data_IF_055182093621
#
_entry.id   IF_055182093621
#
_cell.length_a   1.000
_cell.length_b   1.000
_cell.length_c   1.000
_cell.angle_alpha   90.00
_cell.angle_beta   90.00
_cell.angle_gamma   90.00
#
_symmetry.space_group_name_H-M   'P 1'
#
loop_
_entity.id
_entity.type
_entity.pdbx_description
1 polymer ?
#
# COMPACT_ATOMS: atom_id res chain seq x y z
N UNK A 1 -10.81 17.75 2.06
CA UNK A 1 -9.82 18.39 1.51
C UNK A 1 -8.70 19.04 2.24
N UNK A 2 -7.75 19.23 2.55
CA UNK A 2 -6.31 19.26 3.48
C UNK A 2 -6.26 20.41 3.16
N UNK A 3 -6.35 21.63 4.17
CA UNK A 3 -6.24 22.84 4.17
C UNK A 3 -4.98 23.37 3.86
N UNK A 4 -4.39 24.73 2.96
CA UNK A 4 -3.42 25.42 2.37
C UNK A 4 -2.51 25.11 3.88
N UNK A 5 -3.04 25.41 4.88
CA UNK A 5 -2.26 25.88 6.28
C UNK A 5 -1.79 24.39 6.60
N UNK A 6 -2.58 23.58 6.94
CA UNK A 6 -1.91 22.07 7.62
C UNK A 6 -1.17 21.16 6.01
N UNK A 7 -1.47 21.69 4.68
CA UNK A 7 -0.38 21.28 3.75
C UNK A 7 1.04 21.96 4.07
N UNK A 8 1.09 23.20 4.42
CA UNK A 8 1.91 24.25 4.38
C UNK A 8 3.13 23.52 5.61
N UNK A 9 2.34 23.10 6.88
CA UNK A 9 3.07 23.03 7.92
C UNK A 9 3.70 21.61 8.29
N UNK A 10 2.67 20.48 7.08
CA UNK A 10 3.51 19.34 7.09
C UNK A 10 4.95 19.40 6.35
N UNK A 11 5.06 19.98 4.99
CA UNK A 11 6.27 20.57 4.12
C UNK A 11 7.21 21.20 4.94
N UNK A 12 6.49 21.81 6.01
CA UNK A 12 8.21 22.34 6.93
C UNK A 12 8.52 21.80 7.64
N UNK A 13 7.48 20.87 8.32
CA UNK A 13 7.78 19.30 9.50
C UNK A 13 9.12 18.72 8.62
N UNK A 14 8.81 18.67 7.29
CA UNK A 14 9.69 18.00 6.12
C UNK A 14 11.03 18.04 6.04
N UNK A 15 11.43 19.39 6.53
CA UNK A 15 12.52 20.51 6.39
C UNK A 15 12.35 21.00 4.97
N UNK A 16 11.69 20.57 3.94
CA UNK A 16 12.01 21.18 2.40
C UNK A 16 12.27 22.64 2.33
N UNK A 17 11.93 23.20 3.64
CA UNK A 17 12.56 24.94 3.56
C UNK A 17 13.40 25.42 4.67
N UNK A 18 14.29 24.36 4.69
CA UNK A 18 15.14 24.48 5.82
C UNK A 18 16.39 24.80 5.16
N UNK A 19 17.18 25.48 4.76
CA UNK A 19 17.85 26.33 4.07
C UNK A 19 19.78 25.51 5.21
N UNK A 20 19.41 25.46 6.09
CA UNK A 20 20.95 24.77 6.92
C UNK A 20 20.80 23.55 6.86
N UNK A 21 19.46 22.59 7.17
CA UNK A 21 20.02 21.41 6.84
C UNK A 21 19.42 20.63 6.13
N UNK A 22 19.35 21.74 4.81
CA UNK A 22 19.08 20.97 3.26
C UNK A 22 19.75 19.01 2.83
N UNK A 23 18.86 18.42 2.11
CA UNK A 23 19.25 17.21 1.87
C UNK A 23 20.85 17.59 1.39
N UNK A 24 21.57 16.26 1.73
CA UNK A 24 22.85 16.40 1.77
C UNK A 24 22.95 16.46 -0.34
N UNK A 25 22.07 15.87 -0.80
CA UNK A 25 22.02 16.11 -2.56
C UNK A 25 21.90 17.42 -3.00
N UNK A 26 22.96 17.96 -3.35
CA UNK A 26 23.39 18.86 -4.55
C UNK A 26 22.74 19.29 -5.41
N UNK A 27 22.20 18.15 -6.19
CA UNK A 27 21.62 18.25 -7.92
C UNK A 27 20.76 16.77 -7.70
N UNK A 28 19.44 17.44 -8.69
CA UNK A 28 18.96 16.42 -8.17
C UNK A 28 17.67 16.78 -9.07
N UNK A 29 16.79 15.65 -9.33
CA UNK A 29 14.99 15.44 -9.70
C UNK A 29 14.31 15.96 -8.28
N UNK A 30 13.31 16.63 -8.34
CA UNK A 30 12.38 17.04 -7.36
C UNK A 30 11.96 15.43 -6.50
N UNK A 31 11.87 14.61 -7.17
CA UNK A 31 11.50 13.19 -6.46
C UNK A 31 12.84 12.87 -5.85
N UNK A 32 13.84 13.06 -6.70
CA UNK A 32 15.20 12.54 -5.49
C UNK A 32 15.60 13.09 -4.29
N UNK A 33 15.35 14.78 -4.91
CA UNK A 33 15.45 16.05 -3.66
C UNK A 33 14.03 15.74 -2.57
N UNK A 34 12.91 15.17 -3.10
CA UNK A 34 12.05 14.47 -1.51
C UNK A 34 12.25 13.43 -1.31
N UNK A 35 12.91 12.47 -1.78
CA UNK A 35 13.27 11.11 -1.02
C UNK A 35 14.33 11.41 -0.54
N UNK A 36 15.14 11.84 -0.90
CA UNK A 36 16.15 12.26 0.62
C UNK A 36 15.81 12.94 1.84
N UNK A 37 14.82 13.89 1.95
CA UNK A 37 14.47 14.35 3.07
C UNK A 37 13.24 13.31 3.50
N UNK A 38 12.87 12.37 3.03
CA UNK A 38 11.69 11.33 3.34
C UNK A 38 12.73 10.72 4.14
N UNK A 39 13.65 9.83 3.57
CA UNK A 39 14.21 8.56 4.12
C UNK A 39 15.17 9.04 5.88
N UNK A 40 15.40 10.45 5.58
CA UNK A 40 15.84 11.11 7.28
C UNK A 40 14.78 11.24 8.14
N UNK A 41 13.31 11.24 7.36
CA UNK A 41 11.92 11.34 8.49
C UNK A 41 11.65 9.74 8.89
N UNK A 42 11.66 9.14 8.26
CA UNK A 42 10.67 7.95 7.82
C UNK A 42 11.42 6.87 7.98
N UNK A 43 12.84 6.77 8.79
CA UNK A 43 14.13 5.66 9.41
C UNK A 43 12.87 5.09 10.26
N UNK A 44 12.78 3.59 10.22
CA UNK A 44 12.37 2.85 11.63
C UNK A 44 13.58 2.44 12.63
N UNK A 45 13.42 3.34 13.80
CA UNK A 45 13.94 3.04 14.83
C UNK A 45 13.63 2.34 15.57
N UNK A 46 14.50 1.33 16.61
CA UNK A 46 14.34 0.07 17.38
C UNK A 46 12.93 0.07 17.73
N UNK A 47 11.98 -0.59 18.03
CA UNK A 47 10.57 -0.69 18.51
C UNK A 47 9.57 0.22 17.69
N UNK A 48 9.97 0.53 16.74
CA UNK A 48 9.22 1.44 15.48
C UNK A 48 8.26 0.15 14.68
N UNK A 49 7.21 0.56 14.53
CA UNK A 49 5.98 -0.19 13.45
C UNK A 49 5.90 -0.21 12.32
N UNK A 50 5.59 -0.21 11.27
CA UNK A 50 5.18 0.01 9.75
C UNK A 50 3.90 0.45 9.75
N UNK A 51 3.10 0.95 8.79
CA UNK A 51 1.84 0.95 8.28
C UNK A 51 1.72 1.07 6.76
N UNK A 52 1.01 -0.38 6.40
CA UNK A 52 0.26 0.27 5.23
C UNK A 52 -0.97 0.54 5.03
N UNK A 53 -1.29 1.62 4.71
CA UNK A 53 -2.64 1.70 4.44
C UNK A 53 -2.81 2.13 2.84
N UNK A 54 -4.30 1.54 2.50
CA UNK A 54 -4.51 1.88 0.99
C UNK A 54 -6.30 2.77 1.12
N UNK A 55 -6.47 3.25 0.32
CA UNK A 55 -8.09 3.66 0.01
C UNK A 55 -7.87 4.03 -1.28
N UNK A 56 -8.97 3.10 -1.93
CA UNK A 56 -9.35 3.44 -3.40
C UNK A 56 -10.73 3.51 -3.35
N UNK A 57 -11.58 4.20 -4.93
CA UNK A 57 -12.66 5.02 -4.68
C UNK A 57 -12.68 5.12 -5.81
N UNK A 58 -14.20 4.18 -7.11
CA UNK A 58 -13.80 3.63 -7.94
C UNK A 58 -15.27 4.60 -8.16
N UNK A 59 -15.72 5.31 -9.05
CA UNK A 59 -16.65 5.62 -9.61
C UNK A 59 -17.60 4.96 -10.76
N UNK A 60 -18.38 4.26 -11.23
CA UNK A 60 -18.67 3.56 -12.33
C UNK A 60 -20.24 4.14 -13.13
N UNK A 61 -20.44 3.73 -14.09
CA UNK A 61 -22.12 3.45 -14.57
C UNK A 61 -21.82 1.98 -14.43
N UNK A 62 -23.62 1.67 -14.68
CA UNK A 62 -24.56 0.55 -15.08
C UNK A 62 -25.61 0.50 -14.70
N UNK A 63 -26.44 0.28 -16.08
CA UNK A 63 -27.34 -0.10 -16.24
C UNK A 63 -28.59 1.31 -16.46
N UNK A 64 -27.65 2.87 -16.99
CA UNK A 64 -27.86 3.83 -16.32
C UNK A 64 -27.67 4.73 -15.06
N UNK A 65 -27.65 3.93 -14.59
CA UNK A 65 -27.31 4.61 -12.64
C UNK A 65 -25.85 4.80 -12.26
N UNK A 66 -25.56 5.37 -11.34
CA UNK A 66 -23.94 5.95 -11.10
C UNK A 66 -23.87 5.07 -9.79
N UNK A 67 -22.74 4.65 -9.23
CA UNK A 67 -22.29 3.87 -8.35
C UNK A 67 -20.77 4.22 -7.88
N UNK A 68 -20.71 4.04 -6.54
CA UNK A 68 -19.59 4.38 -5.86
C UNK A 68 -19.24 3.29 -5.14
N UNK A 69 -17.76 2.58 -5.20
CA UNK A 69 -17.29 1.47 -4.53
C UNK A 69 -15.68 2.18 -3.58
N UNK A 70 -16.02 2.16 -2.53
CA UNK A 70 -14.43 2.42 -1.69
C UNK A 70 -14.37 0.37 -1.26
N UNK A 71 -12.93 0.86 -1.21
CA UNK A 71 -12.17 -0.75 -1.01
C UNK A 71 -11.09 0.30 0.46
N UNK A 72 -10.88 0.06 1.27
CA UNK A 72 -10.16 0.84 2.80
C UNK A 72 -9.48 -0.69 2.94
N UNK A 73 -7.93 -0.52 3.42
CA UNK A 73 -7.19 -1.16 4.02
C UNK A 73 -5.85 -0.68 5.14
N UNK A 74 -5.92 -0.99 6.29
CA UNK A 74 -4.43 -0.50 6.64
C UNK A 74 -3.76 -2.14 7.54
N UNK A 75 -3.10 -2.41 7.31
CA UNK A 75 -2.04 -3.47 8.62
C UNK A 75 -0.77 -2.29 8.83
N UNK A 76 -0.26 -2.81 10.35
CA UNK A 76 0.60 -2.63 11.25
C UNK A 76 1.26 -3.47 11.37
N UNK A 77 2.54 -3.15 11.18
CA UNK A 77 3.85 -4.38 11.07
C UNK A 77 3.60 -5.06 12.62
N UNK A 78 4.19 -5.90 12.89
CA UNK A 78 4.57 -6.61 14.08
C UNK A 78 5.90 -6.03 14.71
N UNK A 79 6.93 -5.85 14.45
CA UNK A 79 8.04 -5.43 14.31
C UNK A 79 8.80 -4.67 13.25
N UNK A 80 9.99 -4.74 13.74
CA UNK A 80 11.00 -4.18 12.22
C UNK A 80 11.64 -5.21 11.38
N UNK A 81 11.26 -6.38 11.86
CA UNK A 81 11.84 -7.78 10.54
C UNK A 81 10.55 -8.28 10.19
N UNK A 82 8.93 -7.88 10.55
CA UNK A 82 7.85 -8.54 10.29
C UNK A 82 7.37 -7.58 10.18
N UNK A 83 7.46 -6.42 8.84
CA UNK A 83 7.03 -5.20 8.56
C UNK A 83 5.76 -5.26 7.98
N UNK A 84 4.70 -4.35 7.91
CA UNK A 84 3.46 -4.12 7.17
C UNK A 84 3.83 -4.43 5.40
N UNK A 85 5.21 -3.53 5.09
CA UNK A 85 5.59 -4.00 4.03
C UNK A 85 5.82 -5.24 3.61
N UNK A 86 6.60 -6.22 4.22
CA UNK A 86 7.20 -7.27 3.96
C UNK A 86 5.85 -7.81 3.75
N UNK A 87 4.58 -8.28 5.59
CA UNK A 87 4.06 -9.04 4.97
C UNK A 87 2.88 -8.61 3.85
N UNK A 88 2.33 -7.75 3.17
CA UNK A 88 1.47 -7.17 2.29
C UNK A 88 2.23 -7.84 0.90
N UNK A 89 3.36 -8.36 0.86
CA UNK A 89 4.57 -8.57 -0.45
C UNK A 89 4.49 -9.75 -0.26
N UNK A 90 5.39 -10.71 0.76
CA UNK A 90 5.28 -11.96 1.14
C UNK A 90 4.31 -12.88 1.32
N UNK A 91 3.25 -12.47 1.90
CA UNK A 91 2.13 -13.17 2.34
C UNK A 91 1.60 -13.73 0.90
N UNK A 92 0.96 -12.74 0.15
CA UNK A 92 0.30 -12.97 -1.31
C UNK A 92 1.38 -14.40 -2.04
N UNK A 93 2.74 -13.73 -2.43
CA UNK A 93 3.50 -14.90 -2.42
C UNK A 93 3.47 -16.05 -2.17
N UNK A 94 3.77 -16.19 -0.55
CA UNK A 94 3.92 -17.58 -0.46
C UNK A 94 2.92 -18.08 -0.35
N UNK A 95 1.26 -17.36 -0.31
CA UNK A 95 0.27 -18.20 -0.11
C UNK A 95 0.13 -18.90 -1.84
N UNK A 96 0.47 -17.91 -2.57
CA UNK A 96 0.19 -18.81 -4.40
C UNK A 96 0.94 -19.83 -4.13
N UNK A 97 2.58 -19.70 -3.78
CA UNK A 97 3.53 -20.88 -3.72
C UNK A 97 2.71 -21.81 -3.30
N UNK A 98 2.32 -22.11 -1.99
CA UNK A 98 1.48 -22.66 -1.22
C UNK A 98 0.22 -23.42 -2.21
N UNK A 99 -0.27 -23.13 -2.94
CA UNK A 99 -1.55 -23.27 -3.19
C UNK A 99 -1.04 -24.27 -4.81
N UNK A 100 -0.06 -24.04 -5.33
CA UNK A 100 1.00 -24.39 -6.48
C UNK A 100 1.65 -26.14 -6.29
N UNK A 101 2.11 -25.37 -4.72
CA UNK A 101 2.87 -26.91 -4.68
C UNK A 101 1.79 -28.38 -3.67
N UNK A 102 0.68 -27.89 -3.52
CA UNK A 102 -0.02 -28.60 -2.79
C UNK A 102 -1.04 -28.78 -3.86
N UNK A 103 -0.74 -29.04 -5.06
CA UNK A 103 -1.87 -29.78 -6.40
C UNK A 103 -2.88 -28.70 -6.63
N UNK A 104 -3.02 -27.29 -6.45
CA UNK A 104 -3.95 -26.21 -6.42
C UNK A 104 -3.83 -25.85 -8.11
N UNK A 105 -2.64 -26.19 -8.50
CA UNK A 105 -2.02 -25.07 -9.60
C UNK A 105 -2.96 -24.04 -10.36
N UNK A 106 -2.33 -22.96 -10.59
CA UNK A 106 -2.97 -22.05 -11.61
C UNK A 106 -2.47 -22.35 -12.92
N UNK A 107 -3.45 -22.45 -13.40
CA UNK A 107 -4.15 -23.17 -14.96
C UNK A 107 -3.14 -22.14 -15.84
N UNK A 108 -1.88 -21.55 -15.71
CA UNK A 108 -1.38 -20.60 -16.67
C UNK A 108 0.00 -21.05 -16.51
N UNK A 109 0.77 -20.59 -16.99
CA UNK A 109 2.22 -20.92 -17.24
C UNK A 109 2.79 -19.31 -17.71
N UNK A 110 4.26 -18.64 -16.99
CA UNK A 110 4.61 -17.39 -17.48
C UNK A 110 4.38 -16.92 -16.41
N UNK A 111 4.88 -15.45 -16.73
CA UNK A 111 4.30 -14.41 -15.72
C UNK A 111 3.19 -14.06 -16.25
N UNK A 112 2.32 -13.82 -14.57
CA UNK A 112 1.13 -13.70 -14.67
C UNK A 112 0.89 -12.76 -13.66
N UNK A 113 -0.06 -11.53 -13.70
CA UNK A 113 -0.85 -10.55 -12.85
C UNK A 113 -1.64 -11.04 -12.52
N UNK A 114 -2.04 -11.20 -10.70
CA UNK A 114 -2.89 -11.76 -10.19
C UNK A 114 -4.28 -11.40 -10.29
N UNK A 115 -4.74 -10.70 -11.85
CA UNK A 115 -6.18 -9.69 -11.51
C UNK A 115 -7.07 -10.43 -11.82
N UNK A 116 -7.19 -11.81 -11.88
CA UNK A 116 -8.35 -12.72 -12.98
C UNK A 116 -8.58 -13.46 -11.37
N UNK A 117 -10.43 -14.37 -11.69
CA UNK A 117 -10.47 -15.14 -10.58
C UNK A 117 -9.97 -16.04 -9.97
N UNK A 118 -9.43 -16.40 -10.91
CA UNK A 118 -8.68 -17.81 -10.58
C UNK A 118 -7.52 -17.52 -9.38
N UNK A 119 -7.27 -16.32 -9.62
CA UNK A 119 -5.84 -16.13 -8.08
C UNK A 119 -6.90 -15.57 -7.09
N UNK A 120 -7.62 -14.49 -7.08
CA UNK A 120 -8.18 -13.92 -5.82
C UNK A 120 -9.24 -14.08 -5.58
N UNK A 121 -10.29 -15.46 -5.62
CA UNK A 121 -10.97 -16.12 -5.16
C UNK A 121 -10.05 -17.26 -4.26
N UNK A 122 -8.75 -17.96 -4.81
CA UNK A 122 -8.13 -18.46 -3.77
C UNK A 122 -7.41 -17.81 -3.02
N UNK A 123 -6.72 -16.43 -3.33
CA UNK A 123 -5.81 -15.93 -2.33
C UNK A 123 -6.25 -15.06 -1.73
N UNK A 124 -7.85 -14.40 -1.38
CA UNK A 124 -8.07 -13.35 -0.37
C UNK A 124 -8.67 -14.02 0.39
N UNK A 125 -9.58 -14.67 0.40
CA UNK A 125 -9.56 -15.38 1.31
C UNK A 125 -8.90 -16.16 2.57
N UNK A 126 -7.58 -16.48 1.95
CA UNK A 126 -6.75 -16.89 3.08
C UNK A 126 -5.99 -15.98 3.63
N UNK A 127 -5.44 -14.72 2.53
CA UNK A 127 -5.20 -13.09 3.41
C UNK A 127 -5.84 -13.00 4.95
N UNK A 128 -7.26 -12.81 4.20
CA UNK A 128 -8.40 -12.14 5.26
C UNK A 128 -7.82 -12.99 6.85
N UNK A 129 -7.60 -14.94 6.59
CA UNK A 129 -7.09 -15.03 7.71
C UNK A 129 -5.61 -14.97 8.55
N UNK A 130 -5.14 -14.20 7.56
CA UNK A 130 -3.83 -13.56 8.39
C UNK A 130 -4.01 -12.10 8.48
N UNK A 131 -4.86 -11.33 8.79
CA UNK A 131 -5.41 -10.26 8.90
C UNK A 131 -4.85 -8.99 7.80
N UNK A 132 -4.74 -9.55 6.67
CA UNK A 132 -5.16 -8.58 5.63
C UNK A 132 -6.46 -8.58 5.12
N UNK A 133 -7.06 -7.62 5.26
CA UNK A 133 -8.56 -7.64 5.62
C UNK A 133 -9.13 -6.11 4.97
N UNK A 134 -10.01 -6.29 3.66
CA UNK A 134 -10.25 -5.06 3.10
C UNK A 134 -11.53 -4.86 3.36
N UNK A 135 -11.95 -3.51 3.78
CA UNK A 135 -13.35 -3.19 4.00
C UNK A 135 -14.02 -2.41 3.33
N UNK A 136 -14.95 -2.57 2.23
CA UNK A 136 -15.81 -2.32 1.10
C UNK A 136 -17.06 -1.58 1.57
N UNK A 137 -17.34 -0.61 1.31
CA UNK A 137 -18.74 0.32 0.79
C UNK A 137 -18.81 0.50 -0.56
N UNK A 138 -19.85 -0.46 -0.65
CA UNK A 138 -20.91 0.72 -2.15
C UNK A 138 -22.30 1.12 -1.98
N UNK A 139 -22.67 2.09 -2.52
CA UNK A 139 -23.45 2.96 -2.82
C UNK A 139 -24.26 3.50 -4.72
N UNK A 140 -25.38 3.68 -4.45
CA UNK A 140 -25.91 4.72 -5.83
C UNK A 140 -25.85 5.87 -5.58
N UNK A 141 -25.18 7.18 -6.33
CA UNK A 141 -24.98 8.08 -6.45
C UNK A 141 -26.34 9.15 -6.74
#
# INVERSE_FOLDING_TARGET
>A
VVSDHETNERLKWLGLFDLESGPSLVEGTPAQILEAHLVKKWVLEDGDRDMVVMWHRFEYKKDGKRFERTSEFSLEGTDSMYTAMSDTVGLPMALAAEHMLVGGGFDRVGVEIPVSSTYYEVLLPKLEKLGVVFKENHREL
#
